data_IF_969231715188
#
_entry.id   IF_969231715188
#
_cell.length_a   1.000
_cell.length_b   1.000
_cell.length_c   1.000
_cell.angle_alpha   90.00
_cell.angle_beta   90.00
_cell.angle_gamma   90.00
#
_symmetry.space_group_name_H-M   'P 1'
#
loop_
_entity.id
_entity.type
_entity.pdbx_description
1 polymer ?
#
# COMPACT_ATOMS: atom_id res chain seq x y z
N UNK A 1 3.30 8.17 15.84
CA UNK A 1 3.91 7.84 14.48
C UNK A 1 3.92 8.53 12.71
N UNK A 2 4.40 9.93 13.09
CA UNK A 2 5.50 10.00 12.41
C UNK A 2 6.72 9.33 11.87
N UNK A 3 6.64 9.78 10.29
CA UNK A 3 7.84 8.80 9.78
C UNK A 3 7.39 7.77 9.10
N UNK A 4 8.46 6.44 8.87
CA UNK A 4 8.51 5.60 7.86
C UNK A 4 7.23 4.50 8.36
N UNK A 5 6.56 4.17 7.71
CA UNK A 5 5.19 3.15 8.25
C UNK A 5 6.43 1.82 8.06
N UNK A 6 6.09 1.37 9.64
CA UNK A 6 6.58 -0.29 10.02
C UNK A 6 5.61 -1.08 9.82
N UNK A 7 6.01 -2.22 9.21
CA UNK A 7 5.33 -3.56 9.63
C UNK A 7 6.24 -4.43 9.95
N UNK A 8 5.50 -5.48 10.38
CA UNK A 8 6.61 -6.88 11.21
C UNK A 8 5.80 -8.15 11.28
N UNK A 9 4.48 -7.48 10.68
CA UNK A 9 3.37 -9.01 11.02
C UNK A 9 3.51 -9.73 9.42
N UNK A 10 4.95 -11.15 9.51
CA UNK A 10 4.51 -11.81 8.44
C UNK A 10 4.71 -13.12 8.76
N UNK A 11 4.17 -13.91 7.38
CA UNK A 11 4.46 -15.40 7.79
C UNK A 11 5.88 -16.07 8.08
N UNK A 12 6.81 -15.49 7.46
CA UNK A 12 8.31 -15.91 7.33
C UNK A 12 9.32 -14.92 7.76
N UNK A 13 10.40 -15.12 7.57
CA UNK A 13 11.48 -14.23 7.60
C UNK A 13 11.80 -13.47 6.46
N UNK A 14 11.49 -11.74 6.94
CA UNK A 14 12.15 -10.75 5.59
C UNK A 14 13.15 -10.87 5.23
N UNK A 15 14.27 -11.01 5.89
CA UNK A 15 15.57 -11.69 5.90
C UNK A 15 15.82 -12.34 4.60
N UNK A 16 15.40 -13.60 4.73
CA UNK A 16 15.42 -14.74 3.77
C UNK A 16 15.15 -14.32 2.47
N UNK A 17 14.60 -12.74 1.71
CA UNK A 17 13.79 -12.52 0.37
C UNK A 17 15.21 -12.15 -0.18
N UNK A 18 14.96 -13.19 -1.27
CA UNK A 18 15.63 -13.22 -2.05
C UNK A 18 15.39 -12.54 -3.66
N UNK A 19 16.12 -11.13 -3.98
CA UNK A 19 15.45 -9.79 -4.37
C UNK A 19 15.64 -10.23 -6.00
N UNK A 20 14.22 -10.21 -6.64
CA UNK A 20 14.52 -10.29 -8.06
C UNK A 20 15.83 -9.40 -8.89
N UNK A 21 15.95 -10.19 -9.95
CA UNK A 21 16.95 -10.14 -10.61
C UNK A 21 16.44 -9.56 -12.29
N UNK A 22 17.41 -9.43 -13.02
CA UNK A 22 17.36 -10.14 -14.53
C UNK A 22 16.84 -10.91 -15.64
N UNK A 23 17.19 -12.06 -14.47
CA UNK A 23 17.04 -13.77 -14.77
C UNK A 23 16.27 -14.20 -13.80
N UNK A 24 15.59 -13.81 -13.04
CA UNK A 24 15.07 -14.58 -11.93
C UNK A 24 13.89 -13.58 -11.06
N UNK A 25 12.53 -14.29 -10.72
CA UNK A 25 11.63 -13.15 -9.78
C UNK A 25 12.13 -13.38 -8.46
N UNK A 26 11.81 -12.46 -7.45
CA UNK A 26 12.05 -12.86 -5.80
C UNK A 26 11.61 -14.07 -5.45
N UNK A 27 12.38 -14.65 -4.83
CA UNK A 27 12.07 -16.01 -4.04
C UNK A 27 12.06 -15.32 -2.09
N UNK A 28 11.27 -16.47 -1.62
CA UNK A 28 10.57 -16.43 0.04
C UNK A 28 10.48 -15.11 0.33
N UNK A 29 9.74 -14.68 -0.44
CA UNK A 29 8.80 -13.45 0.06
C UNK A 29 7.92 -13.84 0.96
N UNK A 30 7.60 -13.67 2.60
CA UNK A 30 7.23 -13.72 3.37
C UNK A 30 5.48 -13.33 2.95
N UNK A 31 4.10 -13.44 3.50
CA UNK A 31 2.93 -13.26 2.98
C UNK A 31 2.52 -12.56 4.23
N UNK A 32 2.48 -11.02 4.11
CA UNK A 32 2.09 -10.01 5.20
C UNK A 32 0.48 -10.68 5.42
N UNK A 33 0.59 -10.76 7.18
CA UNK A 33 -0.35 -11.29 8.05
C UNK A 33 -1.06 -10.12 8.16
N UNK A 34 -2.36 -10.16 8.99
CA UNK A 34 -3.37 -9.19 9.42
C UNK A 34 -2.85 -9.16 11.10
N UNK A 35 -2.69 -8.12 11.81
CA UNK A 35 -2.44 -7.83 12.61
C UNK A 35 -3.51 -7.45 13.58
N UNK A 36 -4.08 -8.50 14.74
CA UNK A 36 -5.05 -8.34 14.97
C UNK A 36 -6.16 -6.89 15.57
N UNK A 37 -4.90 -6.20 16.10
CA UNK A 37 -5.11 -4.69 16.26
C UNK A 37 -5.77 -3.99 14.90
N UNK A 38 -5.93 -4.06 13.60
CA UNK A 38 -5.79 -3.25 12.55
C UNK A 38 -7.35 -2.97 12.59
N UNK A 39 -8.34 -3.78 13.23
CA UNK A 39 -9.37 -3.28 12.89
C UNK A 39 -10.32 -2.55 14.14
N UNK A 40 -9.18 -1.65 15.27
CA UNK A 40 -9.37 -1.17 15.75
C UNK A 40 -9.77 0.16 15.84
N UNK A 41 -11.06 0.99 16.26
CA UNK A 41 -11.43 2.15 15.75
C UNK A 41 -10.71 3.10 16.21
N UNK A 42 -9.27 3.58 16.52
CA UNK A 42 -8.39 3.95 17.43
C UNK A 42 -6.93 4.40 16.19
N UNK A 43 -6.25 5.25 16.63
CA UNK A 43 -5.08 5.86 15.48
C UNK A 43 -4.29 4.72 15.48
N UNK A 44 -3.72 3.75 16.50
CA UNK A 44 -3.07 2.45 16.60
C UNK A 44 -3.66 1.39 15.66
N UNK A 45 -4.36 1.28 15.69
CA UNK A 45 -6.08 0.59 14.79
C UNK A 45 -5.50 0.75 13.02
N UNK A 46 -5.68 2.23 13.16
CA UNK A 46 -5.19 3.02 11.88
C UNK A 46 -4.43 2.74 11.25
N UNK A 47 -3.01 3.02 12.01
CA UNK A 47 -1.53 2.32 11.57
C UNK A 47 -1.15 1.48 11.48
N UNK A 48 -1.78 -0.25 12.06
CA UNK A 48 -1.70 -1.53 11.56
C UNK A 48 -2.24 -1.26 10.50
N UNK A 49 -3.35 -0.97 10.36
CA UNK A 49 -4.01 -1.12 8.79
C UNK A 49 -3.20 -0.61 7.53
N UNK A 50 -2.54 0.86 7.59
CA UNK A 50 -2.05 1.43 7.22
C UNK A 50 -0.63 -0.06 6.53
N UNK A 51 -0.09 0.32 7.98
CA UNK A 51 1.36 -0.84 7.33
C UNK A 51 1.10 -2.49 7.08
N UNK A 52 -0.15 -2.80 6.92
CA UNK A 52 -0.26 -4.29 6.10
C UNK A 52 -0.88 -3.67 4.87
N UNK A 53 -1.23 -2.53 4.26
CA UNK A 53 -1.46 -1.92 3.35
C UNK A 53 -0.71 -1.90 2.23
N UNK A 54 0.63 -1.43 3.22
CA UNK A 54 1.66 -0.92 2.57
C UNK A 54 2.52 -2.36 2.36
N UNK A 55 2.29 -3.46 3.40
CA UNK A 55 3.00 -4.89 3.26
C UNK A 55 2.65 -5.10 1.78
N UNK A 56 1.22 -5.08 1.75
CA UNK A 56 -0.02 -6.01 0.99
C UNK A 56 0.52 -6.04 -0.56
N UNK A 57 0.57 -4.16 -0.67
CA UNK A 57 1.21 -3.74 -1.97
C UNK A 57 2.78 -4.16 -2.37
N UNK A 58 3.61 -4.59 -1.06
CA UNK A 58 5.17 -4.82 -1.31
C UNK A 58 5.10 -6.11 -2.20
N UNK A 59 4.19 -6.89 -1.71
CA UNK A 59 3.48 -8.81 -1.87
C UNK A 59 3.37 -8.60 -3.22
N UNK A 60 1.97 -7.96 -3.31
CA UNK A 60 2.14 -7.61 -4.69
C UNK A 60 3.27 -7.32 -6.16
N UNK A 61 3.93 -6.23 -5.56
CA UNK A 61 4.81 -6.04 -6.22
C UNK A 61 6.26 -6.88 -6.46
N UNK A 62 6.50 -7.77 -5.48
CA UNK A 62 6.89 -8.77 -5.47
C UNK A 62 7.05 -9.87 -5.95
N UNK A 63 6.08 -10.62 -6.10
CA UNK A 63 5.37 -11.88 -6.78
C UNK A 63 4.07 -11.76 -7.52
N UNK A 64 3.56 -10.46 -7.41
CA UNK A 64 2.20 -10.97 -8.45
C UNK A 64 0.83 -11.27 -7.83
N UNK A 65 0.96 -11.56 -6.58
CA UNK A 65 0.10 -12.03 -5.86
C UNK A 65 -0.82 -11.19 -4.91
N UNK A 66 -2.29 -10.48 -5.43
CA UNK A 66 -2.69 -9.83 -5.04
C UNK A 66 -3.69 -10.28 -3.92
N UNK A 67 -4.00 -10.97 -3.13
CA UNK A 67 -5.24 -12.00 -2.68
C UNK A 67 -4.76 -11.26 -1.22
N UNK A 68 -3.45 -10.44 -0.88
CA UNK A 68 -3.26 -9.88 0.96
C UNK A 68 -4.12 -8.41 0.54
N UNK A 69 -4.26 -7.74 -0.68
CA UNK A 69 -4.39 -6.44 -0.77
C UNK A 69 -5.36 -5.98 -1.35
N UNK A 70 -6.25 -7.47 -1.47
CA UNK A 70 -7.65 -7.09 -2.06
C UNK A 70 -8.38 -7.56 -0.76
N UNK A 71 -8.00 -8.08 -0.09
CA UNK A 71 -8.87 -7.54 1.81
C UNK A 71 -9.13 -6.59 2.19
N UNK A 72 -8.47 -5.36 1.17
CA UNK A 72 -7.79 -4.54 2.45
C UNK A 72 -8.18 -2.95 1.11
N UNK A 73 -8.32 -3.23 -0.02
CA UNK A 73 -8.61 -2.30 -1.06
C UNK A 73 -9.98 -2.32 -1.69
N UNK A 74 -10.53 -0.78 -2.45
CA UNK A 74 -11.23 -1.06 -3.34
C UNK A 74 -11.38 -1.26 -4.70
N UNK A 75 -12.62 -1.60 -5.51
CA UNK A 75 -12.62 -2.05 -6.70
C UNK A 75 -12.00 -1.92 -7.66
N UNK A 76 -11.53 -0.15 -7.45
CA UNK A 76 -10.72 0.15 -8.69
C UNK A 76 -9.10 -0.45 -8.19
N UNK A 77 -8.77 0.09 -7.19
CA UNK A 77 -7.03 -0.87 -6.53
C UNK A 77 -7.21 -2.41 -6.56
N UNK A 78 -7.79 -2.89 -7.09
CA UNK A 78 -8.40 -4.20 -7.35
C UNK A 78 -7.88 -4.76 -8.51
N UNK A 79 -8.08 -4.11 -9.50
CA UNK A 79 -8.25 -3.65 -11.00
C UNK A 79 -6.72 -3.03 -11.08
N UNK A 80 -6.45 -2.41 -10.67
CA UNK A 80 -4.96 -2.05 -11.12
C UNK A 80 -3.90 -2.95 -10.33
N UNK A 81 -4.23 -3.99 -8.70
CA UNK A 81 -3.68 -5.04 -8.75
C UNK A 81 -3.68 -6.02 -9.89
N UNK A 82 -4.55 -6.78 -10.69
CA UNK A 82 -5.11 -7.65 -11.71
C UNK A 82 -4.39 -7.49 -12.56
N UNK A 83 -4.39 -6.11 -12.74
CA UNK A 83 -2.85 -5.75 -14.47
C UNK A 83 -1.77 -6.10 -13.53
N UNK A 84 -1.13 -5.83 -12.91
CA UNK A 84 -0.30 -6.44 -12.28
C UNK A 84 0.41 -8.07 -12.26
N UNK A 85 -0.77 -8.81 -11.42
CA UNK A 85 -0.72 -10.01 -11.42
C UNK A 85 -0.64 -10.54 -12.67
N UNK A 86 -1.30 -10.01 -14.23
CA UNK A 86 -1.13 -10.73 -15.23
C UNK A 86 -0.37 -10.37 -16.24
N UNK A 87 0.42 -9.02 -15.50
CA UNK A 87 1.96 -8.97 -16.25
C UNK A 87 2.65 -10.39 -15.31
N UNK A 88 2.33 -10.73 -14.34
CA UNK A 88 3.37 -11.83 -13.90
C UNK A 88 2.71 -13.10 -14.20
N UNK A 89 1.85 -13.17 -14.75
CA UNK A 89 1.07 -14.79 -15.59
C UNK A 89 2.05 -14.89 -17.25
N UNK A 90 2.02 -13.48 -17.74
CA UNK A 90 2.70 -13.48 -18.81
C UNK A 90 4.20 -13.51 -19.10
N UNK A 91 5.00 -13.94 -18.00
CA UNK A 91 6.43 -14.22 -17.48
C UNK A 91 7.47 -12.93 -16.99
N UNK A 92 6.19 -12.06 -16.79
CA UNK A 92 6.87 -10.51 -15.83
C UNK A 92 7.16 -10.50 -14.53
N UNK A 93 8.47 -10.21 -14.20
CA UNK A 93 8.81 -9.95 -12.57
C UNK A 93 9.30 -8.75 -11.94
N UNK A 94 9.40 -8.01 -10.55
CA UNK A 94 9.95 -6.87 -10.55
C UNK A 94 11.40 -7.47 -10.20
N UNK A 95 12.26 -6.61 -10.59
CA UNK A 95 13.54 -6.32 -10.52
C UNK A 95 13.54 -4.87 -9.16
N UNK A 96 13.97 -5.27 -7.83
CA UNK A 96 14.19 -4.12 -7.13
C UNK A 96 15.40 -4.66 -6.32
N UNK A 97 16.26 -3.29 -5.95
CA UNK A 97 17.00 -3.85 -4.83
C UNK A 97 17.07 -3.63 -3.27
N UNK A 98 15.18 -3.66 -3.14
CA UNK A 98 14.99 -4.04 -2.09
C UNK A 98 13.94 -4.49 -1.42
N UNK A 99 13.57 -5.17 -0.65
CA UNK A 99 11.98 -6.10 -0.09
C UNK A 99 11.10 -5.17 -0.08
N UNK A 100 10.97 -3.55 0.14
CA UNK A 100 10.01 -2.99 0.24
C UNK A 100 10.00 -1.94 -0.95
N UNK A 101 10.15 -2.04 -1.77
CA UNK A 101 10.05 -1.00 -3.67
C UNK A 101 9.24 -0.14 -3.18
N UNK A 102 7.97 -0.55 -2.74
CA UNK A 102 7.11 0.65 -1.74
C UNK A 102 7.27 0.76 -0.16
N UNK A 103 7.29 2.35 -0.38
CA UNK A 103 7.37 3.08 0.92
C UNK A 103 6.63 4.18 1.56
N UNK A 104 6.25 4.12 2.40
CA UNK A 104 5.62 5.46 2.72
C UNK A 104 5.71 6.08 4.25
N UNK A 105 5.96 7.22 4.12
CA UNK A 105 6.31 8.07 5.52
C UNK A 105 5.37 9.42 5.51
N UNK A 106 4.81 9.30 7.36
CA UNK A 106 3.53 10.21 7.54
C UNK A 106 4.48 11.03 7.81
N UNK A 107 3.67 12.26 7.45
CA UNK A 107 4.07 13.53 7.65
C UNK A 107 3.76 14.20 9.16
N UNK A 108 2.50 13.68 9.68
CA UNK A 108 2.41 13.74 11.11
C UNK A 108 2.28 12.81 12.01
N UNK A 109 1.51 12.60 13.18
CA UNK A 109 1.78 12.05 14.19
C UNK A 109 0.48 11.21 14.28
N UNK A 110 -0.42 12.07 13.84
CA UNK A 110 -1.92 11.34 13.96
C UNK A 110 -2.56 11.98 12.75
N UNK A 111 -3.35 11.43 12.24
CA UNK A 111 -4.19 11.63 11.24
C UNK A 111 -5.10 13.22 11.80
N UNK A 112 -5.82 13.95 10.53
CA UNK A 112 -7.05 14.72 11.08
C UNK A 112 -8.24 14.18 10.18
N UNK A 113 -9.51 14.45 11.16
CA UNK A 113 -10.54 14.02 10.98
C UNK A 113 -11.17 14.54 9.47
N UNK A 114 -11.34 14.17 8.38
CA UNK A 114 -12.12 14.24 7.33
C UNK A 114 -13.75 15.21 6.89
N UNK A 115 -14.21 15.69 6.74
CA UNK A 115 -15.08 16.75 6.58
C UNK A 115 -17.13 15.54 6.63
N UNK A 116 -16.21 14.08 6.13
CA UNK A 116 -17.50 12.94 6.62
C UNK A 116 -17.21 12.18 7.95
N UNK A 117 -18.43 11.76 8.19
CA UNK A 117 -18.46 10.50 9.15
C UNK A 117 -17.42 9.24 9.46
N UNK A 118 -16.76 9.38 10.06
CA UNK A 118 -16.10 8.45 10.26
C UNK A 118 -14.66 8.25 9.27
N UNK A 119 -14.42 9.47 8.71
CA UNK A 119 -13.36 9.75 7.67
C UNK A 119 -12.37 10.62 7.76
N UNK A 120 -11.20 10.25 7.91
CA UNK A 120 -9.51 11.16 8.18
C UNK A 120 -8.63 10.52 7.21
N UNK A 121 -7.75 12.06 6.97
CA UNK A 121 -6.82 12.31 6.18
C UNK A 121 -5.55 12.32 6.83
N UNK A 122 -4.83 11.62 6.71
CA UNK A 122 -3.27 11.48 6.97
C UNK A 122 -2.34 11.68 5.73
N UNK A 123 -1.78 13.09 5.99
CA UNK A 123 -0.44 13.34 5.18
C UNK A 123 0.66 12.62 5.34
N UNK A 124 0.89 12.16 4.20
CA UNK A 124 2.37 11.24 3.84
C UNK A 124 3.22 11.91 2.72
N UNK A 125 4.22 10.80 3.05
CA UNK A 125 4.99 10.84 1.53
C UNK A 125 5.62 9.62 0.79
N UNK A 126 4.86 9.03 0.04
CA UNK A 126 4.91 7.71 -0.73
C UNK A 126 6.49 7.92 -1.37
N UNK A 127 7.24 6.55 -1.41
CA UNK A 127 8.59 6.39 -1.62
C UNK A 127 8.32 5.05 -2.35
N UNK A 128 9.19 5.23 -3.85
CA UNK A 128 9.70 4.14 -4.39
C UNK A 128 10.97 3.31 -4.70
N UNK A 129 11.34 2.27 -4.76
CA UNK A 129 12.70 1.98 -5.35
C UNK A 129 13.15 2.51 -6.86
N UNK A 130 14.17 3.59 -6.55
CA UNK A 130 14.21 4.02 -7.99
C UNK A 130 15.21 3.27 -8.95
N UNK A 131 15.54 1.45 -8.61
CA UNK A 131 16.02 0.90 -9.28
C UNK A 131 15.28 0.19 -9.39
N UNK A 132 13.69 0.02 -9.10
CA UNK A 132 12.56 -1.07 -9.13
C UNK A 132 11.99 -0.99 -10.77
N UNK A 133 12.14 -1.61 -11.54
CA UNK A 133 11.53 -1.85 -12.97
C UNK A 133 11.17 -3.38 -12.63
N UNK A 134 10.38 -3.39 -13.58
CA UNK A 134 9.70 -4.40 -14.27
C UNK A 134 10.61 -5.51 -15.49
N UNK A 135 10.92 -6.47 -15.49
CA UNK A 135 11.39 -7.31 -16.42
C UNK A 135 10.45 -8.24 -16.78
N UNK A 136 10.44 -8.61 -18.15
CA UNK A 136 9.71 -9.83 -19.29
C UNK A 136 10.02 -10.54 -19.53
N UNK A 137 9.96 -12.25 -20.24
CA UNK A 137 10.79 -13.06 -20.27
C UNK A 137 10.57 -12.74 -21.91
N UNK A 138 10.13 -11.58 -22.59
CA UNK A 138 10.46 -11.07 -24.02
C UNK A 138 11.67 -9.70 -23.89
N UNK A 139 11.78 -9.62 -22.50
CA UNK A 139 12.82 -8.37 -22.22
C UNK A 139 12.56 -6.92 -22.55
N UNK A 140 10.90 -6.67 -22.28
CA UNK A 140 10.28 -6.27 -21.89
C UNK A 140 10.54 -5.15 -20.76
N UNK A 141 10.64 -4.15 -20.56
CA UNK A 141 11.08 -3.35 -19.20
C UNK A 141 9.86 -2.34 -19.50
N UNK A 142 8.97 -2.45 -18.78
CA UNK A 142 7.80 -1.76 -17.82
C UNK A 142 8.32 -0.46 -16.96
N UNK A 143 8.70 0.99 -17.94
CA UNK A 143 9.05 1.58 -17.04
C UNK A 143 8.00 2.71 -16.11
N UNK A 144 7.14 2.66 -16.87
CA UNK A 144 5.51 3.68 -16.36
C UNK A 144 4.69 2.64 -15.47
N UNK A 145 5.08 1.67 -14.48
CA UNK A 145 4.11 1.47 -13.04
C UNK A 145 4.54 2.10 -12.22
N UNK A 146 5.29 2.61 -12.10
CA UNK A 146 5.27 3.49 -10.82
C UNK A 146 4.44 4.64 -10.36
N UNK A 147 4.45 5.30 -11.74
CA UNK A 147 3.39 5.94 -11.82
C UNK A 147 2.25 6.09 -11.82
N UNK A 148 1.62 4.79 -11.64
CA UNK A 148 0.13 4.04 -11.67
C UNK A 148 0.27 3.79 -9.78
N UNK A 149 1.09 3.77 -9.21
CA UNK A 149 1.27 3.33 -7.80
C UNK A 149 1.55 4.48 -6.99
N UNK A 150 1.94 5.35 -6.77
CA UNK A 150 2.60 6.47 -6.51
C UNK A 150 1.60 7.68 -6.22
N UNK A 151 0.77 8.00 -7.52
CA UNK A 151 -0.27 8.96 -7.71
C UNK A 151 -1.13 9.11 -6.61
N UNK A 152 -1.96 8.19 -6.04
CA UNK A 152 -3.04 8.08 -5.34
C UNK A 152 -2.95 7.87 -3.77
N UNK A 153 -1.66 8.00 -3.43
CA UNK A 153 -1.23 7.75 -1.67
C UNK A 153 -1.19 8.93 -1.17
N UNK A 154 -1.31 10.11 -1.35
CA UNK A 154 -0.56 11.36 -1.11
C UNK A 154 -2.03 12.82 -1.00
N UNK A 155 -2.64 12.94 0.10
CA UNK A 155 -2.38 11.95 1.09
C UNK A 155 -3.27 10.97 1.52
N UNK A 156 -3.19 10.38 2.19
CA UNK A 156 -4.63 9.01 2.87
C UNK A 156 -5.57 9.72 3.06
N UNK A 157 -7.03 8.60 2.33
CA UNK A 157 -8.00 9.26 2.66
C UNK A 157 -8.70 7.69 3.22
N UNK A 158 -9.30 7.81 4.74
CA UNK A 158 -9.02 6.36 5.00
C UNK A 158 -10.61 6.27 6.03
N UNK A 159 -11.50 5.47 6.20
CA UNK A 159 -13.13 5.75 6.32
C UNK A 159 -13.10 4.31 7.47
N UNK A 160 -13.45 4.28 8.39
CA UNK A 160 -13.60 3.37 9.43
C UNK A 160 -15.18 3.13 9.28
N UNK A 161 -15.69 1.56 8.70
CA UNK A 161 -16.89 1.55 8.84
C UNK A 161 -17.04 -0.21 8.88
N UNK A 162 -18.27 -0.31 9.27
CA UNK A 162 -18.55 -2.01 9.50
C UNK A 162 -17.34 -2.41 9.91
N UNK A 163 -16.72 -2.06 11.32
CA UNK A 163 -15.85 -2.77 12.00
C UNK A 163 -14.76 -2.47 11.28
N UNK A 164 -14.24 -2.11 10.39
CA UNK A 164 -12.80 -1.85 9.71
C UNK A 164 -12.28 -0.84 9.44
N UNK A 165 -11.08 -0.87 8.62
CA UNK A 165 -10.65 0.61 7.81
C UNK A 165 -10.60 0.27 6.69
N UNK A 166 -10.85 1.25 5.88
CA UNK A 166 -10.58 0.84 4.38
C UNK A 166 -10.25 2.18 3.76
N UNK A 167 -9.52 2.18 2.32
CA UNK A 167 -9.08 3.00 1.76
C UNK A 167 -10.60 3.93 1.09
N UNK A 168 -10.57 5.10 0.97
CA UNK A 168 -12.12 5.94 0.22
C UNK A 168 -11.88 6.80 -0.86
N UNK A 169 -11.29 6.02 -1.96
CA UNK A 169 -10.71 6.64 -3.43
C UNK A 169 -12.39 5.90 -4.14
N UNK A 170 -12.64 4.87 -4.27
CA UNK A 170 -14.15 4.41 -4.72
C UNK A 170 -15.01 5.57 -4.17
N UNK A 171 -14.94 5.38 -2.94
CA UNK A 171 -16.11 6.37 -1.85
C UNK A 171 -16.41 7.67 -2.25
N UNK A 172 -15.49 8.58 -3.34
CA UNK A 172 -14.93 9.94 -2.97
C UNK A 172 -14.37 10.16 -5.04
N UNK A 173 -15.13 9.86 -5.69
CA UNK A 173 -14.61 9.55 -6.81
C UNK A 173 -14.32 11.24 -7.61
N UNK A 174 -15.25 12.10 -7.12
CA UNK A 174 -14.70 13.43 -7.58
C UNK A 174 -13.70 14.38 -6.53
N UNK A 175 -13.33 13.54 -5.42
CA UNK A 175 -12.62 14.08 -4.95
C UNK A 175 -11.09 14.25 -4.88
N UNK A 176 -10.86 12.97 -5.82
CA UNK A 176 -9.46 12.16 -6.38
C UNK A 176 -8.63 13.68 -6.70
N UNK A 177 -7.25 13.72 -6.31
CA UNK A 177 -6.89 14.76 -6.30
C UNK A 177 -7.17 16.09 -5.67
N UNK A 178 -8.11 16.45 -5.20
CA UNK A 178 -8.37 17.17 -4.45
C UNK A 178 -8.59 17.15 -2.74
N UNK A 179 -7.64 17.49 -1.87
CA UNK A 179 -7.53 17.33 -0.89
C UNK A 179 -8.33 17.78 0.29
N UNK A 180 -9.49 17.27 0.85
CA UNK A 180 -10.69 17.75 1.72
C UNK A 180 -10.07 18.70 2.60
N UNK A 181 -10.53 19.86 2.80
CA UNK A 181 -10.18 20.73 3.97
C UNK A 181 -10.34 19.86 5.15
N UNK A 182 -9.48 19.60 5.90
CA UNK A 182 -9.52 18.49 7.22
C UNK A 182 -10.06 19.63 8.41
N UNK A 183 -11.19 19.16 9.10
CA UNK A 183 -11.94 20.11 10.11
C UNK A 183 -10.46 20.46 10.89
N UNK A 184 -10.04 21.73 11.51
CA UNK A 184 -9.42 22.05 12.67
C UNK A 184 -9.42 22.02 13.93
N UNK A 185 -8.29 21.16 14.35
CA UNK A 185 -8.26 20.68 15.70
C UNK A 185 -8.92 19.47 16.15
N UNK A 186 -9.31 18.64 15.30
CA UNK A 186 -10.02 17.14 15.10
C UNK A 186 -8.67 16.13 14.58
N UNK A 187 -8.52 15.53 15.83
CA UNK A 187 -7.81 14.14 15.59
C UNK A 187 -8.75 12.59 15.27
N UNK A 188 -8.11 11.75 14.97
CA UNK A 188 -9.11 10.34 14.76
C UNK A 188 -9.06 9.79 16.16
N UNK A 189 -10.04 9.13 16.63
CA UNK A 189 -10.51 8.18 17.86
C UNK A 189 -9.02 7.38 18.12
N UNK A 190 -8.58 7.99 19.77
CA UNK A 190 -7.71 7.34 20.28
C UNK A 190 -7.93 6.08 20.68
#
# INVERSE_FOLDING_TARGET
YRGDVKFTSYSGDVEAVVLGNDNAKAKNVPVPQEPHSMTEPNVEGLYNFIGFWVAAHNYLLLTGDASALNKVTDAQSQEDAKELGELYAKGAWLRSSTAHPFTLSLDTEQPTKGESENTYIWKCTPGFDPQARMVGAANTIYEDFKSNFAVDTDPLFVVYDQGSWRMTYDLLPETRGKVPEAAAGTTAPA
#
